data_IF_354224252707
#
_entry.id   IF_354224252707
#
_cell.length_a   1.000
_cell.length_b   1.000
_cell.length_c   1.000
_cell.angle_alpha   90.00
_cell.angle_beta   90.00
_cell.angle_gamma   90.00
#
_symmetry.space_group_name_H-M   'P 1'
#
loop_
_entity.id
_entity.type
_entity.pdbx_description
1 polymer ?
#
# COMPACT_ATOMS: atom_id res chain seq x y z
N UNK A 1 -2.23 40.57 40.89
CA UNK A 1 -1.16 40.37 39.89
C UNK A 1 -1.52 39.16 39.82
N UNK A 2 -2.82 38.40 39.81
CA UNK A 2 -3.39 37.10 39.15
C UNK A 2 -4.27 36.70 38.67
N UNK A 3 -4.70 37.40 38.04
CA UNK A 3 -5.89 36.98 37.15
C UNK A 3 -5.25 36.30 35.71
N UNK A 4 -4.13 36.50 34.96
CA UNK A 4 -3.37 36.07 34.15
C UNK A 4 -3.04 34.83 34.09
N UNK A 5 -3.20 34.05 35.01
CA UNK A 5 -2.42 32.92 35.00
C UNK A 5 -3.74 31.66 34.77
N UNK A 6 -4.62 32.13 35.11
CA UNK A 6 -6.08 31.12 34.82
C UNK A 6 -6.32 30.96 33.26
N UNK A 7 -5.99 31.72 32.19
CA UNK A 7 -6.07 31.76 31.06
C UNK A 7 -5.36 30.95 30.07
N UNK A 8 -4.38 30.43 30.48
CA UNK A 8 -3.09 29.68 29.15
C UNK A 8 -3.18 28.49 29.35
N UNK A 9 -3.89 27.91 30.59
CA UNK A 9 -3.94 26.41 30.88
C UNK A 9 -4.97 25.06 30.03
N UNK A 10 -5.82 26.41 29.30
CA UNK A 10 -6.80 25.58 28.14
C UNK A 10 -6.13 26.11 26.90
N UNK A 11 -5.16 25.49 26.26
CA UNK A 11 -4.74 26.00 25.23
C UNK A 11 -3.83 24.58 24.31
N UNK A 12 -3.70 23.60 25.07
CA UNK A 12 -2.91 22.73 25.20
C UNK A 12 -3.59 21.19 24.55
N UNK A 13 -5.06 21.07 24.69
CA UNK A 13 -5.08 19.87 24.41
C UNK A 13 -5.33 20.11 22.50
N UNK A 14 -5.26 18.89 22.11
CA UNK A 14 -4.93 18.35 20.23
C UNK A 14 -6.86 18.34 20.06
N UNK A 15 -7.29 19.60 19.47
CA UNK A 15 -8.61 19.68 18.95
C UNK A 15 -8.89 18.18 17.89
N UNK A 16 -9.78 17.76 18.43
CA UNK A 16 -9.96 16.60 17.30
C UNK A 16 -9.72 16.92 15.74
N UNK A 17 -8.97 16.56 14.81
CA UNK A 17 -9.30 17.44 13.53
C UNK A 17 -10.38 16.69 13.04
N UNK A 18 -11.31 17.68 13.00
CA UNK A 18 -12.96 17.05 12.37
C UNK A 18 -12.22 17.12 11.05
N UNK A 19 -11.52 16.00 10.69
CA UNK A 19 -11.77 16.14 8.95
C UNK A 19 -13.13 15.41 8.54
N UNK A 20 -13.39 16.62 7.83
CA UNK A 20 -14.88 16.80 6.80
C UNK A 20 -14.71 15.52 6.34
N UNK A 21 -16.63 15.00 6.64
CA UNK A 21 -16.80 13.44 5.86
C UNK A 21 -16.52 13.47 4.25
N UNK A 22 -16.77 14.22 3.45
CA UNK A 22 -16.11 14.60 2.41
C UNK A 22 -14.58 14.84 1.97
N UNK A 23 -13.94 14.80 2.83
CA UNK A 23 -12.58 14.42 2.35
C UNK A 23 -12.07 12.98 3.05
N UNK A 24 -12.69 12.17 3.76
CA UNK A 24 -12.58 10.69 4.29
C UNK A 24 -13.19 10.04 2.92
N UNK A 25 -14.32 10.40 2.64
CA UNK A 25 -15.03 10.09 1.72
C UNK A 25 -13.88 9.58 0.35
N UNK A 26 -13.63 11.05 -0.07
CA UNK A 26 -12.32 11.21 -0.77
C UNK A 26 -11.02 10.26 -1.09
N UNK A 27 -10.94 10.02 0.17
CA UNK A 27 -9.51 9.09 0.53
C UNK A 27 -9.97 8.20 0.33
N UNK A 28 -11.07 7.46 0.91
CA UNK A 28 -11.63 5.90 0.72
C UNK A 28 -11.67 5.63 -0.86
N UNK A 29 -12.26 6.48 -2.00
CA UNK A 29 -12.79 6.25 -3.15
C UNK A 29 -10.90 5.82 -3.92
N UNK A 30 -10.30 7.03 -3.13
CA UNK A 30 -8.86 6.83 -4.11
C UNK A 30 -8.06 5.58 -3.49
N UNK A 31 -8.28 5.02 -2.49
CA UNK A 31 -7.48 3.89 -1.92
C UNK A 31 -8.39 2.84 -2.11
N UNK A 32 -9.59 2.93 -2.87
CA UNK A 32 -10.25 1.91 -3.59
C UNK A 32 -9.53 1.47 -5.37
N UNK A 33 -9.42 2.56 -5.60
CA UNK A 33 -8.91 2.60 -7.04
C UNK A 33 -7.11 2.16 -6.62
N UNK A 34 -6.54 2.17 -6.11
CA UNK A 34 -5.14 2.48 -5.69
C UNK A 34 -5.67 0.51 -5.22
N UNK A 35 -6.36 -0.66 -4.43
CA UNK A 35 -6.56 -1.34 -4.36
C UNK A 35 -6.73 -2.50 -5.33
N UNK A 36 -7.67 -1.80 -6.62
CA UNK A 36 -8.33 -2.40 -7.85
C UNK A 36 -7.52 -1.81 -8.96
N UNK A 37 -6.24 -2.01 -8.93
CA UNK A 37 -5.80 -0.78 -10.13
C UNK A 37 -5.65 -1.40 -11.14
N UNK A 38 -6.01 -0.22 -12.53
CA UNK A 38 -5.74 -0.91 -14.10
C UNK A 38 -4.68 -1.19 -14.28
N UNK A 39 -4.37 -2.07 -15.70
CA UNK A 39 -3.11 -2.65 -15.95
C UNK A 39 -1.88 -1.22 -16.02
N UNK A 40 -2.58 -0.20 -16.78
CA UNK A 40 -1.43 1.10 -16.25
C UNK A 40 -1.17 1.69 -14.85
N UNK A 41 -1.58 1.60 -14.17
CA UNK A 41 -2.12 1.87 -12.37
C UNK A 41 -0.91 0.52 -12.15
N UNK A 42 -1.15 -0.41 -12.36
CA UNK A 42 -0.34 -1.49 -11.76
C UNK A 42 0.59 -1.28 -12.52
N UNK A 43 1.29 -1.58 -13.29
CA UNK A 43 2.77 -1.10 -14.05
C UNK A 43 3.50 0.36 -13.34
N UNK A 44 2.25 1.74 -13.40
CA UNK A 44 3.46 2.61 -13.17
C UNK A 44 3.27 2.43 -11.10
N UNK A 45 2.25 1.88 -10.71
CA UNK A 45 2.82 1.04 -9.00
C UNK A 45 4.18 0.29 -9.25
N UNK A 46 4.12 -0.62 -9.85
CA UNK A 46 5.25 -1.30 -9.94
C UNK A 46 6.51 -0.89 -10.04
N UNK A 47 6.80 0.16 -10.69
CA UNK A 47 7.63 1.02 -11.07
C UNK A 47 8.05 1.82 -10.05
N UNK A 48 7.12 2.67 -8.94
CA UNK A 48 7.17 3.62 -8.39
C UNK A 48 7.88 3.27 -7.19
N UNK A 49 7.29 1.89 -6.95
CA UNK A 49 7.72 1.17 -5.63
C UNK A 49 9.39 0.47 -5.73
N UNK A 50 9.52 0.25 -7.15
CA UNK A 50 11.08 -0.23 -7.06
C UNK A 50 11.92 1.15 -7.03
N UNK A 51 11.50 2.67 -7.80
CA UNK A 51 12.31 3.31 -7.95
C UNK A 51 12.92 3.99 -6.62
N UNK A 52 14.29 4.33 -6.54
CA UNK A 52 15.21 4.78 -5.19
C UNK A 52 14.23 6.24 -4.50
N UNK A 53 14.39 6.95 -5.40
CA UNK A 53 13.81 8.34 -4.74
C UNK A 53 12.10 8.47 -4.61
N UNK A 54 11.17 7.37 -5.35
CA UNK A 54 10.02 7.54 -5.35
C UNK A 54 9.13 6.36 -4.08
N UNK A 55 9.91 5.16 -4.10
CA UNK A 55 9.71 4.32 -3.44
C UNK A 55 9.01 4.68 -1.77
N UNK A 56 9.47 5.89 -0.87
CA UNK A 56 8.80 6.14 0.70
C UNK A 56 7.71 6.84 0.22
N UNK A 57 7.68 7.98 -1.20
CA UNK A 57 6.52 8.90 -0.82
C UNK A 57 5.34 8.82 -2.26
N UNK A 58 5.19 7.46 -2.52
CA UNK A 58 4.34 7.43 -3.73
C UNK A 58 2.95 6.94 -2.71
N UNK A 59 3.11 6.27 -1.78
CA UNK A 59 2.22 5.83 -0.78
C UNK A 59 1.11 6.61 -0.67
N UNK A 60 1.45 7.97 -0.05
CA UNK A 60 0.85 9.06 -0.09
C UNK A 60 0.38 10.12 -1.48
N UNK A 61 0.52 9.13 -2.51
CA UNK A 61 0.14 9.75 -3.68
C UNK A 61 -1.46 9.59 -3.76
N UNK A 62 -2.24 10.39 -4.97
CA UNK A 62 -3.58 9.96 -5.39
C UNK A 62 -3.29 9.32 -6.51
N UNK A 63 -3.75 8.51 -7.51
CA UNK A 63 -4.22 7.26 -8.44
C UNK A 63 -3.60 8.52 -9.38
N UNK A 64 -3.90 9.41 -9.33
CA UNK A 64 -3.48 10.45 -10.98
C UNK A 64 -2.42 10.50 -10.69
N UNK A 65 -1.86 11.11 -9.80
CA UNK A 65 -0.45 11.18 -9.24
C UNK A 65 0.81 10.41 -9.72
N UNK A 66 0.17 9.06 -8.94
CA UNK A 66 1.31 7.67 -9.54
C UNK A 66 0.72 7.68 -11.01
N UNK A 67 0.04 7.67 -11.90
CA UNK A 67 0.02 7.25 -12.93
C UNK A 67 0.89 7.82 -13.54
N UNK A 68 0.92 9.49 -13.26
CA UNK A 68 1.65 10.53 -14.44
C UNK A 68 3.36 10.36 -13.80
N UNK A 69 3.72 10.05 -12.68
CA UNK A 69 4.93 10.26 -12.04
C UNK A 69 5.24 8.80 -12.69
N UNK A 70 4.53 7.29 -12.53
CA UNK A 70 5.36 6.39 -13.04
C UNK A 70 5.29 6.20 -14.35
N UNK A 71 4.74 6.29 -14.94
CA UNK A 71 4.47 7.17 -16.55
C UNK A 71 5.98 7.98 -17.01
N UNK A 72 6.10 8.91 -16.77
CA UNK A 72 7.43 9.86 -16.66
C UNK A 72 8.18 9.05 -16.71
N UNK A 73 8.50 8.22 -15.24
CA UNK A 73 9.59 7.25 -14.93
C UNK A 73 10.13 6.15 -16.12
N UNK A 74 9.02 5.42 -16.60
CA UNK A 74 8.52 4.67 -17.44
C UNK A 74 9.57 5.03 -18.71
N UNK A 75 9.01 6.10 -19.39
CA UNK A 75 9.69 6.55 -20.22
C UNK A 75 11.43 6.46 -20.33
N UNK A 76 11.47 7.11 -18.92
CA UNK A 76 13.15 7.52 -18.87
C UNK A 76 13.53 6.90 -18.18
N UNK A 77 12.95 5.19 -18.22
CA UNK A 77 13.63 4.21 -17.33
C UNK A 77 14.01 2.55 -18.63
N UNK A 78 12.66 3.12 -19.32
CA UNK A 78 12.59 2.43 -20.67
C UNK A 78 13.74 2.57 -21.98
N UNK A 79 14.23 1.56 -22.64
CA UNK A 79 15.03 1.93 -23.57
C UNK A 79 14.31 1.89 -24.92
N UNK A 80 13.36 2.71 -25.08
CA UNK A 80 12.65 2.86 -25.87
C UNK A 80 13.23 3.73 -27.18
N UNK A 81 13.52 4.73 -26.67
CA UNK A 81 14.14 6.27 -27.54
C UNK A 81 14.99 5.37 -28.59
N UNK A 82 16.67 4.94 -27.76
CA UNK A 82 17.68 4.32 -28.49
C UNK A 82 17.23 2.85 -29.15
N UNK A 83 16.39 2.34 -28.77
CA UNK A 83 16.11 1.12 -30.05
C UNK A 83 14.89 1.52 -30.93
N UNK A 84 13.90 2.88 -30.77
CA UNK A 84 13.42 3.15 -31.44
C UNK A 84 14.74 3.56 -32.56
N UNK A 85 15.41 4.28 -32.38
CA UNK A 85 16.80 4.99 -33.11
C UNK A 85 17.44 3.93 -33.98
N UNK A 86 17.77 2.88 -32.83
CA UNK A 86 18.90 1.65 -34.03
C UNK A 86 17.74 1.22 -35.09
N UNK A 87 16.43 1.36 -34.91
CA UNK A 87 15.72 0.12 -35.79
C UNK A 87 15.69 1.22 -36.70
N UNK A 88 15.19 2.26 -36.80
CA UNK A 88 15.06 3.51 -37.89
C UNK A 88 16.13 3.32 -38.78
N UNK A 89 17.54 4.06 -37.67
CA UNK A 89 18.58 3.97 -38.40
C UNK A 89 19.19 2.85 -39.26
N UNK A 90 19.00 1.68 -39.00
CA UNK A 90 19.17 0.23 -39.34
C UNK A 90 18.47 -0.23 -40.58
N UNK A 91 17.12 0.13 -40.42
CA UNK A 91 16.32 0.01 -41.73
C UNK A 91 16.68 1.11 -43.20
N UNK A 92 16.99 2.11 -42.84
CA UNK A 92 17.37 3.01 -43.74
C UNK A 92 19.10 3.26 -44.25
N UNK A 93 19.89 3.04 -43.55
CA UNK A 93 21.56 2.51 -43.68
C UNK A 93 21.95 1.26 -42.84
N UNK A 94 21.72 -0.11 -43.33
CA UNK A 94 22.48 -1.08 -42.74
C UNK A 94 23.56 -1.32 -42.94
N UNK A 95 24.49 -1.24 -43.95
CA UNK A 95 25.88 -0.64 -43.81
C UNK A 95 26.25 0.50 -43.46
N UNK A 96 25.96 1.41 -43.19
CA UNK A 96 26.45 2.72 -42.46
C UNK A 96 26.19 2.64 -40.97
N UNK A 97 25.38 2.08 -40.32
CA UNK A 97 25.03 1.63 -39.16
C UNK A 97 26.01 0.02 -38.30
N UNK A 98 26.62 -0.45 -39.32
CA UNK A 98 27.38 -1.35 -39.12
C UNK A 98 28.83 -1.21 -38.76
N UNK A 99 29.31 -0.06 -39.53
CA UNK A 99 30.62 0.44 -40.02
C UNK A 99 30.43 1.79 -38.95
N UNK A 100 29.95 2.11 -38.81
CA UNK A 100 30.18 4.06 -37.68
C UNK A 100 30.15 3.52 -36.30
N UNK A 101 30.96 4.58 -35.67
CA UNK A 101 31.48 4.20 -34.66
C UNK A 101 30.22 5.09 -33.62
N UNK A 102 29.59 5.58 -33.84
CA UNK A 102 28.45 6.12 -33.30
C UNK A 102 27.57 4.84 -33.07
N UNK A 103 27.29 4.37 -34.43
CA UNK A 103 26.26 2.90 -34.09
C UNK A 103 26.45 2.05 -32.69
N UNK A 104 27.81 1.92 -32.85
CA UNK A 104 28.61 1.35 -31.56
C UNK A 104 27.96 1.99 -30.08
N UNK A 105 28.64 3.49 -30.20
CA UNK A 105 28.34 4.22 -29.05
C UNK A 105 26.99 4.33 -28.97
N UNK A 106 25.96 4.26 -30.03
CA UNK A 106 23.98 4.24 -29.36
C UNK A 106 23.95 3.19 -28.51
N UNK A 107 24.40 1.91 -29.62
CA UNK A 107 24.45 0.26 -28.96
C UNK A 107 24.84 0.18 -27.24
N UNK A 108 25.55 0.65 -27.30
CA UNK A 108 26.53 0.63 -25.87
C UNK A 108 25.60 1.18 -25.05
N UNK A 109 24.89 2.36 -25.48
CA UNK A 109 24.36 3.67 -24.46
C UNK A 109 22.68 2.40 -24.30
N UNK A 110 22.37 1.54 -25.55
CA UNK A 110 21.27 1.09 -25.12
C UNK A 110 21.47 -0.31 -24.02
N UNK A 111 22.26 -0.72 -23.87
CA UNK A 111 22.69 -1.88 -23.05
C UNK A 111 23.33 -1.38 -21.85
N UNK A 112 23.94 -0.03 -21.90
CA UNK A 112 24.09 0.40 -20.46
C UNK A 112 22.15 1.04 -19.70
N UNK A 113 21.41 0.80 -20.17
CA UNK A 113 19.86 1.77 -20.18
C UNK A 113 19.30 0.21 -19.43
N UNK A 114 19.25 -0.43 -20.63
CA UNK A 114 18.96 -1.73 -20.44
C UNK A 114 19.50 -2.29 -18.72
N UNK A 115 20.64 -2.04 -18.54
CA UNK A 115 21.15 -2.66 -17.25
C UNK A 115 20.65 -1.79 -15.67
N UNK A 116 20.71 -0.68 -16.59
CA UNK A 116 20.01 0.14 -15.55
C UNK A 116 18.91 -0.16 -15.17
N UNK A 117 17.45 -0.36 -16.25
CA UNK A 117 16.54 -1.03 -16.08
C UNK A 117 16.03 -2.03 -15.06
N UNK A 118 16.97 -3.52 -15.29
CA UNK A 118 17.44 -4.65 -15.01
C UNK A 118 17.43 -4.05 -13.52
N UNK A 119 18.78 -3.23 -12.94
CA UNK A 119 18.99 -3.25 -11.50
C UNK A 119 17.40 -2.42 -11.18
N UNK A 120 16.42 -1.94 -11.25
CA UNK A 120 15.46 -1.18 -11.08
C UNK A 120 14.61 -2.30 -10.76
N UNK A 121 14.38 -3.05 -11.89
CA UNK A 121 13.63 -4.16 -11.52
C UNK A 121 13.58 -5.44 -10.78
N UNK A 122 15.18 -5.41 -10.61
CA UNK A 122 15.82 -6.45 -9.63
C UNK A 122 15.43 -6.16 -7.93
N UNK A 123 15.27 -4.76 -7.92
CA UNK A 123 15.27 -3.69 -6.81
C UNK A 123 13.87 -4.15 -5.54
N UNK A 124 14.47 -4.28 -4.86
CA UNK A 124 13.21 -4.67 -3.40
C UNK A 124 12.28 -3.84 -3.69
N UNK A 125 10.86 -3.69 -4.37
CA UNK A 125 9.68 -3.08 -4.08
C UNK A 125 9.30 -3.25 -2.32
N UNK A 126 9.19 -1.57 -1.79
CA UNK A 126 8.24 -1.45 -0.82
C UNK A 126 6.68 -2.06 -0.98
N UNK A 127 6.06 -2.51 0.24
CA UNK A 127 4.88 -2.34 0.06
C UNK A 127 4.17 -1.20 0.42
N UNK A 128 3.07 -1.49 -0.77
CA UNK A 128 2.38 -0.13 -0.50
C UNK A 128 1.54 0.01 0.87
N UNK A 129 1.94 0.03 2.17
CA UNK A 129 1.23 0.13 3.94
C UNK A 129 1.18 1.48 4.26
N UNK A 130 0.59 1.56 4.99
CA UNK A 130 0.16 2.42 6.19
C UNK A 130 0.16 4.23 5.56
N UNK A 131 0.34 4.24 4.37
CA UNK A 131 0.02 5.79 3.57
C UNK A 131 -1.14 6.02 3.37
N UNK A 132 -1.42 7.42 3.45
CA UNK A 132 -2.87 8.01 3.27
C UNK A 132 -3.53 7.36 2.04
N UNK A 133 -3.20 7.33 0.93
CA UNK A 133 -3.94 6.67 -0.12
C UNK A 133 -3.44 5.04 -0.46
N UNK A 134 -2.79 4.35 0.69
CA UNK A 134 -2.43 3.00 0.31
C UNK A 134 -3.70 2.07 0.62
N UNK A 135 -3.77 0.74 -0.19
CA UNK A 135 -5.13 -0.07 0.09
C UNK A 135 -5.05 -0.45 0.98
N UNK A 136 -3.67 -0.91 1.79
CA UNK A 136 -3.82 -1.43 2.64
C UNK A 136 -2.84 -1.25 4.66
N UNK A 137 -3.87 -0.68 5.23
CA UNK A 137 -3.73 -0.01 6.12
C UNK A 137 -3.20 -1.12 7.47
N UNK A 138 -2.68 -1.14 8.49
CA UNK A 138 -1.87 -2.02 9.71
C UNK A 138 -2.02 -1.45 11.03
N UNK A 139 -1.92 0.04 10.63
CA UNK A 139 -1.81 0.85 11.46
C UNK A 139 -2.72 2.05 11.53
N UNK A 140 -3.41 2.42 12.60
CA UNK A 140 -4.31 3.95 12.68
C UNK A 140 -3.07 5.08 11.95
N UNK A 141 -3.65 5.60 10.72
CA UNK A 141 -3.18 6.78 10.20
C UNK A 141 -3.85 7.68 11.45
N UNK A 142 -3.39 8.68 11.80
CA UNK A 142 -4.44 9.32 12.71
C UNK A 142 -5.18 10.71 11.73
N UNK A 143 -5.90 10.34 10.92
CA UNK A 143 -6.57 10.67 10.08
C UNK A 143 -8.10 10.00 10.35
N UNK A 144 -8.07 9.02 11.35
CA UNK A 144 -9.33 7.84 11.57
C UNK A 144 -9.28 7.81 12.94
N UNK A 145 -9.88 9.04 13.71
CA UNK A 145 -10.68 8.73 14.82
C UNK A 145 -11.53 8.37 14.46
N UNK A 146 -12.69 7.25 13.76
CA UNK A 146 -13.51 7.01 13.84
C UNK A 146 -13.67 5.64 12.97
N UNK A 147 -14.49 4.55 13.82
CA UNK A 147 -14.71 3.32 13.25
C UNK A 147 -14.08 3.15 12.17
N UNK A 148 -12.98 1.67 12.85
CA UNK A 148 -12.61 0.75 11.60
C UNK A 148 -13.21 0.66 10.25
N UNK A 149 -12.74 0.98 9.19
CA UNK A 149 -13.04 0.93 7.97
C UNK A 149 -13.38 -0.20 6.61
N UNK A 150 -13.92 -0.71 6.74
CA UNK A 150 -15.01 -1.42 5.42
C UNK A 150 -13.97 -2.38 5.23
N UNK A 151 -12.68 -1.99 4.87
CA UNK A 151 -12.00 -3.30 3.76
C UNK A 151 -11.22 -4.31 4.42
N UNK A 152 -10.82 -4.17 5.76
CA UNK A 152 -10.65 -5.46 6.97
C UNK A 152 -12.06 -5.33 7.78
N UNK A 153 -13.09 -4.55 7.91
CA UNK A 153 -14.45 -4.78 8.54
C UNK A 153 -15.02 -5.24 7.49
N UNK A 154 -15.25 -5.58 6.10
CA UNK A 154 -16.36 -6.47 5.18
C UNK A 154 -15.97 -7.86 5.44
N UNK A 155 -14.67 -8.24 5.39
CA UNK A 155 -14.30 -9.65 6.24
C UNK A 155 -14.27 -9.87 7.02
N UNK A 156 -13.71 -8.93 8.42
CA UNK A 156 -14.64 -9.45 9.47
C UNK A 156 -15.92 -9.28 10.11
N UNK A 157 -17.05 -8.39 9.61
CA UNK A 157 -18.36 -8.37 9.52
C UNK A 157 -18.98 -9.60 9.06
N UNK A 158 -18.25 -9.80 7.58
CA UNK A 158 -18.87 -10.98 7.07
C UNK A 158 -18.56 -12.27 7.79
N UNK A 159 -17.59 -12.70 8.44
CA UNK A 159 -17.07 -13.71 9.10
C UNK A 159 -17.79 -13.71 10.68
N UNK A 160 -17.79 -12.66 11.45
CA UNK A 160 -18.45 -12.43 12.33
C UNK A 160 -20.19 -12.81 12.03
N UNK A 161 -20.94 -12.30 10.87
CA UNK A 161 -21.96 -13.05 10.45
C UNK A 161 -21.97 -14.55 10.72
N UNK A 162 -21.02 -15.31 10.16
CA UNK A 162 -21.18 -16.72 10.44
C UNK A 162 -20.91 -17.37 11.44
N UNK A 163 -20.38 -16.56 12.45
CA UNK A 163 -20.33 -17.00 14.02
C UNK A 163 -21.68 -16.32 14.73
N UNK A 164 -22.17 -15.46 14.38
CA UNK A 164 -23.17 -14.35 15.02
C UNK A 164 -24.43 -15.43 15.61
N UNK A 165 -24.83 -16.27 14.85
CA UNK A 165 -25.67 -17.28 14.64
C UNK A 165 -25.43 -18.58 15.83
N UNK A 166 -23.96 -18.97 16.40
CA UNK A 166 -23.27 -19.74 17.09
C UNK A 166 -23.01 -19.40 18.35
N UNK A 167 -23.94 -20.05 19.31
CA UNK A 167 -23.79 -19.78 21.10
C UNK A 167 -22.52 -19.97 21.50
N UNK A 168 -21.68 -21.41 21.01
CA UNK A 168 -20.32 -21.75 21.11
C UNK A 168 -19.60 -21.52 20.08
N UNK A 169 -18.08 -21.55 20.74
CA UNK A 169 -17.11 -21.38 19.99
C UNK A 169 -16.58 -22.83 19.60
N UNK A 170 -16.00 -23.31 18.16
CA UNK A 170 -15.49 -24.71 17.83
C UNK A 170 -13.87 -24.77 18.57
N UNK A 171 -13.49 -26.04 19.08
CA UNK A 171 -12.63 -25.81 19.63
C UNK A 171 -11.27 -25.51 19.15
N UNK A 172 -10.54 -24.67 20.06
CA UNK A 172 -9.43 -24.29 19.05
C UNK A 172 -8.29 -25.40 18.92
N UNK A 173 -8.20 -26.68 19.54
CA UNK A 173 -7.47 -27.45 19.31
C UNK A 173 -5.77 -27.40 19.44
N UNK A 174 -5.35 -25.66 20.03
CA UNK A 174 -4.14 -25.09 19.67
C UNK A 174 -3.86 -24.37 18.58
N UNK A 175 -4.43 -24.42 17.61
CA UNK A 175 -4.74 -23.52 16.15
C UNK A 175 -3.83 -22.33 16.48
N UNK A 176 -2.98 -22.04 15.36
CA UNK A 176 -2.55 -20.40 15.60
C UNK A 176 -3.22 -19.44 14.87
N UNK A 177 -4.05 -18.62 14.63
CA UNK A 177 -4.55 -17.73 13.74
C UNK A 177 -3.89 -16.66 13.28
N UNK A 178 -3.57 -16.20 12.30
CA UNK A 178 -2.83 -15.01 12.11
C UNK A 178 -4.04 -13.66 11.83
N UNK A 179 -5.07 -14.16 12.20
CA UNK A 179 -6.30 -12.39 12.51
C UNK A 179 -7.35 -13.60 13.34
N UNK A 180 -8.54 -12.16 13.77
CA UNK A 180 -9.81 -13.00 14.07
C UNK A 180 -10.65 -13.45 12.79
N UNK A 181 -10.66 -13.12 11.68
CA UNK A 181 -11.29 -13.47 10.42
C UNK A 181 -11.09 -14.98 10.52
N UNK A 182 -9.81 -15.48 10.41
CA UNK A 182 -9.57 -16.72 10.34
C UNK A 182 -9.98 -17.78 11.59
N UNK A 183 -10.09 -16.97 12.52
CA UNK A 183 -10.34 -17.97 13.75
C UNK A 183 -12.25 -17.97 13.60
N UNK A 184 -12.88 -16.85 13.25
CA UNK A 184 -14.32 -17.25 12.79
C UNK A 184 -14.68 -17.49 11.69
N UNK A 185 -13.67 -17.62 10.60
CA UNK A 185 -14.33 -18.60 9.34
C UNK A 185 -13.75 -20.33 9.82
N UNK A 186 -13.24 -20.40 10.91
CA UNK A 186 -13.17 -22.00 11.41
C UNK A 186 -14.28 -21.96 12.41
N UNK A 187 -14.89 -20.81 13.03
CA UNK A 187 -16.17 -21.26 13.95
C UNK A 187 -15.43 -20.60 15.37
N UNK A 188 -14.48 -20.47 15.45
CA UNK A 188 -13.64 -20.09 16.37
C UNK A 188 -14.14 -18.52 17.23
N UNK A 189 -14.11 -18.47 18.25
CA UNK A 189 -14.76 -16.67 18.99
C UNK A 189 -14.36 -16.80 19.85
N UNK A 190 -14.08 -15.80 21.12
CA UNK A 190 -14.43 -15.73 22.36
C UNK A 190 -13.44 -16.48 23.14
N UNK A 191 -12.12 -16.78 22.33
CA UNK A 191 -10.73 -17.01 22.53
C UNK A 191 -10.28 -16.51 24.13
N UNK A 192 -10.52 -16.92 25.42
CA UNK A 192 -9.41 -16.47 26.37
C UNK A 192 -8.04 -16.70 26.34
N UNK A 193 -7.97 -15.49 27.24
CA UNK A 193 -6.41 -16.08 27.34
C UNK A 193 -5.76 -17.15 28.47
N UNK A 194 -6.75 -17.75 28.81
CA UNK A 194 -6.15 -19.72 29.16
C UNK A 194 -5.93 -20.43 28.02
N UNK A 195 -6.54 -20.30 27.21
CA UNK A 195 -6.62 -20.89 26.05
C UNK A 195 -5.12 -21.23 25.11
N UNK A 196 -4.27 -21.84 24.72
CA UNK A 196 -3.10 -22.30 23.81
C UNK A 196 -3.31 -21.41 22.61
N UNK A 197 -4.10 -20.95 22.38
CA UNK A 197 -4.36 -20.52 20.66
C UNK A 197 -4.74 -18.69 21.23
N UNK A 198 -4.53 -18.39 22.22
CA UNK A 198 -5.02 -16.75 22.44
C UNK A 198 -3.41 -16.52 22.23
N UNK A 199 -3.44 -15.11 21.19
CA UNK A 199 -1.85 -14.89 20.94
C UNK A 199 -2.48 -12.95 21.43
N UNK A 200 -2.27 -12.09 21.92
CA UNK A 200 -1.77 -11.17 22.51
C UNK A 200 -2.03 -10.22 20.75
N UNK A 201 -1.93 -10.50 19.64
CA UNK A 201 -1.96 -9.56 18.88
C UNK A 201 -3.29 -9.89 18.20
N UNK A 202 -4.39 -10.78 18.38
CA UNK A 202 -5.70 -10.72 18.05
C UNK A 202 -6.63 -10.21 19.23
N UNK A 203 -6.01 -10.00 20.43
CA UNK A 203 -6.96 -9.09 21.49
C UNK A 203 -6.32 -7.66 21.41
N UNK A 204 -7.48 -6.76 20.75
CA UNK A 204 -7.15 -5.47 20.28
C UNK A 204 -7.66 -4.22 21.57
N UNK A 205 -8.13 -5.06 22.47
CA UNK A 205 -8.66 -3.64 23.87
C UNK A 205 -7.65 -4.59 24.89
N UNK A 206 -7.03 -5.44 24.67
CA UNK A 206 -6.34 -6.24 26.20
C UNK A 206 -7.41 -6.66 26.99
N UNK A 207 -8.40 -6.79 26.87
CA UNK A 207 -9.44 -7.82 28.08
C UNK A 207 -9.10 -8.58 28.68
N UNK A 208 -8.53 -9.63 27.80
CA UNK A 208 -8.06 -10.93 28.20
C UNK A 208 -8.71 -12.03 26.82
N UNK A 209 -9.92 -11.55 26.23
CA UNK A 209 -10.86 -12.43 25.56
C UNK A 209 -10.49 -11.73 23.92
N UNK A 210 -9.77 -12.57 23.37
CA UNK A 210 -9.44 -12.39 21.96
C UNK A 210 -10.79 -12.84 20.93
N UNK A 211 -10.87 -12.18 19.85
CA UNK A 211 -11.93 -12.20 18.85
C UNK A 211 -13.48 -12.22 19.43
N UNK A 212 -13.78 -11.45 20.58
CA UNK A 212 -15.36 -11.63 20.26
C UNK A 212 -15.86 -11.01 19.40
N UNK A 213 -17.42 -11.57 19.16
CA UNK A 213 -18.51 -11.76 18.55
C UNK A 213 -19.15 -10.64 18.71
#
# INVERSE_FOLDING_TARGET
>A
MSEHKLKQARKDSPEPVVVSSDSTARVLAERDKNANPGPFLRAAVWLLARFPLTRNRYQNWTAGRRLLVGWLLWIVVLPIIPLVAIIIWYVHDPEGFKKSPWAKALVGVFILWLGAFGFIATSPAQLDQNGKYSPVQTAPNGEVSGTATAANTVTDKAAREKVASKTESAPTNGQQFANCTEAFNSGVFNIKRSDPSYQPKLDRDNDGIACEK
#
